data_IF_913110407330
#
_entry.id   IF_913110407330
#
_cell.length_a   1.000
_cell.length_b   1.000
_cell.length_c   1.000
_cell.angle_alpha   90.00
_cell.angle_beta   90.00
_cell.angle_gamma   90.00
#
_symmetry.space_group_name_H-M   'P 1'
#
loop_
_entity.id
_entity.type
_entity.pdbx_description
1 polymer ?
#
# COMPACT_ATOMS: atom_id res chain seq x y z
N UNK A 1 -10.92 -22.44 -7.73
CA UNK A 1 -10.21 -22.61 -6.93
C UNK A 1 -9.84 -21.16 -6.62
N UNK A 2 -10.36 -20.66 -5.68
CA UNK A 2 -9.72 -19.05 -5.31
C UNK A 2 -7.89 -19.08 -5.27
N UNK A 3 -7.33 -18.70 -6.36
CA UNK A 3 -5.87 -18.56 -6.17
C UNK A 3 -5.67 -16.98 -5.37
N UNK A 4 -4.99 -17.33 -3.87
CA UNK A 4 -4.49 -16.49 -3.09
C UNK A 4 -3.74 -15.06 -3.61
N UNK A 5 -3.86 -14.15 -3.52
CA UNK A 5 -2.99 -12.82 -3.94
C UNK A 5 -2.28 -12.44 -3.04
N UNK A 6 -2.33 -13.34 -1.66
CA UNK A 6 -1.08 -13.06 -0.64
C UNK A 6 -0.86 -14.08 0.21
N UNK A 7 -0.10 -14.97 0.74
CA UNK A 7 -0.02 -15.95 1.70
C UNK A 7 0.98 -15.81 2.39
N UNK A 8 0.65 -15.38 3.69
CA UNK A 8 1.62 -15.37 4.55
C UNK A 8 2.00 -16.32 5.68
N UNK A 9 2.73 -17.23 6.14
CA UNK A 9 2.66 -19.15 6.12
C UNK A 9 3.92 -18.79 7.74
N UNK A 10 3.05 -18.55 9.04
CA UNK A 10 4.16 -18.72 10.38
C UNK A 10 4.94 -17.63 10.20
N UNK A 11 5.17 -16.53 9.64
CA UNK A 11 5.73 -15.49 9.79
C UNK A 11 6.11 -14.62 11.06
N UNK A 12 7.89 -15.02 11.60
CA UNK A 12 8.17 -14.42 12.68
C UNK A 12 9.16 -13.28 12.29
N UNK A 13 9.07 -12.00 12.87
CA UNK A 13 10.57 -11.09 12.53
C UNK A 13 10.89 -10.59 13.97
N UNK A 14 12.37 -10.69 13.95
CA UNK A 14 12.95 -10.24 15.02
C UNK A 14 14.06 -9.35 14.60
N UNK A 15 14.36 -7.97 15.86
CA UNK A 15 15.43 -7.02 15.36
C UNK A 15 15.83 -6.92 16.55
N UNK A 16 17.66 -7.74 16.70
CA UNK A 16 18.01 -7.90 18.19
C UNK A 16 17.07 -9.15 19.06
N UNK A 17 16.96 -8.25 19.97
CA UNK A 17 16.00 -9.18 21.54
C UNK A 17 14.52 -9.13 20.87
N UNK A 18 14.23 -8.27 20.37
CA UNK A 18 12.56 -7.30 20.40
C UNK A 18 12.17 -8.64 18.98
N UNK A 19 11.01 -9.05 19.32
CA UNK A 19 10.34 -9.77 18.06
C UNK A 19 9.12 -9.29 18.09
N UNK A 20 9.04 -8.43 16.85
CA UNK A 20 7.58 -7.68 16.37
C UNK A 20 6.80 -8.46 15.78
N UNK A 21 6.60 -9.65 14.81
CA UNK A 21 6.11 -10.42 14.16
C UNK A 21 5.88 -12.12 15.24
N UNK A 22 4.67 -12.47 15.54
CA UNK A 22 4.94 -13.82 16.55
C UNK A 22 4.27 -14.60 15.69
N UNK A 23 4.98 -15.41 15.01
CA UNK A 23 3.95 -16.60 13.96
C UNK A 23 2.56 -16.02 13.69
N UNK A 24 3.15 -14.94 12.57
CA UNK A 24 1.80 -14.19 11.85
C UNK A 24 1.44 -15.14 10.29
N UNK A 25 0.33 -15.55 10.64
CA UNK A 25 -0.44 -16.83 9.04
C UNK A 25 -1.59 -15.97 8.75
N UNK A 26 -1.52 -15.63 7.44
CA UNK A 26 -3.11 -15.01 6.58
C UNK A 26 -2.97 -15.20 5.62
N UNK A 27 -4.05 -15.32 4.78
CA UNK A 27 -4.26 -15.89 3.73
C UNK A 27 -5.41 -14.68 2.91
N UNK A 28 -4.93 -13.75 1.84
CA UNK A 28 -5.83 -13.00 1.28
C UNK A 28 -6.23 -13.30 -0.53
N UNK A 29 -7.69 -13.36 -0.56
CA UNK A 29 -8.18 -13.78 -1.98
C UNK A 29 -7.81 -12.37 -3.06
N UNK A 30 -7.82 -12.84 -4.15
CA UNK A 30 -7.60 -11.74 -4.77
C UNK A 30 -9.06 -10.93 -5.14
N UNK A 31 -9.19 -9.59 -5.97
CA UNK A 31 -10.04 -8.48 -6.66
C UNK A 31 -10.55 -8.20 -4.97
N UNK A 32 -10.30 -8.07 -4.29
CA UNK A 32 -10.56 -8.01 -2.47
C UNK A 32 -10.00 -6.69 -2.17
N UNK A 33 -10.51 -6.00 -0.75
CA UNK A 33 -10.08 -4.81 -0.17
C UNK A 33 -9.89 -5.56 1.01
N UNK A 34 -8.80 -6.06 1.28
CA UNK A 34 -8.02 -6.85 2.93
C UNK A 34 -7.62 -5.18 3.76
N UNK A 35 -8.43 -5.15 5.33
CA UNK A 35 -8.11 -4.32 6.24
C UNK A 35 -6.90 -5.00 7.18
N UNK A 36 -5.79 -4.65 7.70
CA UNK A 36 -5.41 -4.87 8.73
C UNK A 36 -5.59 -3.26 10.11
N UNK A 37 -6.18 -3.68 10.93
CA UNK A 37 -6.50 -2.79 11.85
C UNK A 37 -5.43 -2.98 13.11
N UNK A 38 -4.94 -1.84 13.74
CA UNK A 38 -3.90 -1.99 15.03
C UNK A 38 -3.64 -0.87 15.50
N UNK A 39 -3.12 -0.37 16.68
CA UNK A 39 -2.72 0.24 16.77
C UNK A 39 -1.35 0.56 16.78
N UNK A 40 -0.38 2.10 16.46
CA UNK A 40 0.85 2.21 16.23
C UNK A 40 2.28 1.49 16.51
N UNK A 41 2.93 0.81 16.14
CA UNK A 41 3.81 -0.18 16.99
C UNK A 41 3.14 -1.86 16.75
N UNK A 42 2.39 -1.58 16.65
CA UNK A 42 1.94 -3.40 16.57
C UNK A 42 2.26 -4.42 15.57
N UNK A 43 2.84 -3.76 14.53
CA UNK A 43 3.24 -4.22 13.89
C UNK A 43 2.89 -4.49 12.41
N UNK A 44 2.16 -3.65 11.60
CA UNK A 44 1.35 -3.70 10.82
C UNK A 44 2.09 -3.08 9.35
N UNK A 45 2.90 -1.90 9.59
CA UNK A 45 4.06 -1.92 8.62
C UNK A 45 5.12 -3.35 8.53
N UNK A 46 5.53 -3.22 9.31
CA UNK A 46 6.60 -4.55 10.03
C UNK A 46 6.14 -5.51 8.65
N UNK A 47 5.16 -6.05 8.82
CA UNK A 47 4.32 -6.85 7.89
C UNK A 47 4.21 -6.91 6.68
N UNK A 48 3.49 -5.71 6.16
CA UNK A 48 3.81 -4.95 4.86
C UNK A 48 5.14 -4.97 4.11
N UNK A 49 6.28 -4.60 4.93
CA UNK A 49 7.44 -4.61 4.34
C UNK A 49 7.93 -5.91 3.86
N UNK A 50 7.45 -6.80 4.78
CA UNK A 50 7.64 -8.54 4.36
C UNK A 50 7.18 -8.91 3.54
N UNK A 51 5.60 -8.51 3.18
CA UNK A 51 4.63 -9.09 1.95
C UNK A 51 5.59 -8.64 1.09
N UNK A 52 5.95 -6.92 1.02
CA UNK A 52 6.74 -6.54 -0.22
C UNK A 52 8.23 -6.61 -0.43
N UNK A 53 8.79 -7.23 0.48
CA UNK A 53 10.21 -8.07 -0.11
C UNK A 53 11.29 -6.77 0.43
N UNK A 54 10.73 -6.31 1.40
CA UNK A 54 11.89 -5.01 1.89
C UNK A 54 12.67 -5.31 2.85
N UNK A 55 11.21 -6.41 3.88
CA UNK A 55 12.58 -7.10 5.27
C UNK A 55 12.08 -8.27 5.10
N UNK A 56 13.58 -9.20 4.99
CA UNK A 56 13.17 -10.94 4.82
C UNK A 56 12.75 -11.05 6.23
N UNK A 57 11.40 -12.41 6.68
CA UNK A 57 11.18 -12.79 7.86
C UNK A 57 12.41 -13.49 8.41
N UNK A 58 12.32 -13.65 9.86
CA UNK A 58 13.40 -14.40 10.95
C UNK A 58 13.19 -15.91 10.45
N UNK A 59 11.47 -16.17 10.21
CA UNK A 59 10.85 -17.22 9.81
C UNK A 59 9.74 -17.22 9.51
N UNK A 60 9.37 -18.07 8.99
CA UNK A 60 8.05 -19.02 7.42
C UNK A 60 8.26 -17.90 6.41
N UNK A 61 7.46 -18.33 5.61
CA UNK A 61 7.55 -17.66 4.26
C UNK A 61 6.07 -16.37 4.07
N UNK A 62 6.68 -16.53 2.61
CA UNK A 62 5.44 -15.07 2.40
C UNK A 62 5.69 -15.33 1.27
N UNK A 63 4.38 -15.66 0.35
CA UNK A 63 4.43 -15.47 -0.91
C UNK A 63 2.94 -14.51 -1.60
N UNK A 64 3.37 -13.63 -2.85
CA UNK A 64 2.63 -13.24 -3.23
C UNK A 64 2.35 -13.28 -5.05
N UNK A 65 1.30 -13.79 -5.46
CA UNK A 65 0.52 -14.22 -6.68
C UNK A 65 1.51 -15.34 -7.36
N UNK A 66 1.43 -16.47 -6.38
CA UNK A 66 2.47 -17.51 -6.55
C UNK A 66 3.93 -17.80 -6.45
N UNK A 67 4.51 -16.59 -6.26
CA UNK A 67 5.95 -16.20 -5.69
C UNK A 67 6.47 -16.41 -4.60
N UNK A 68 7.07 -16.65 -4.24
CA UNK A 68 7.69 -16.74 -2.84
C UNK A 68 9.02 -15.04 -2.73
N UNK A 69 8.78 -14.82 -1.70
CA UNK A 69 9.45 -13.41 -1.71
C UNK A 69 11.08 -13.78 -0.90
N UNK A 70 11.86 -13.60 -1.54
CA UNK A 70 13.22 -13.86 -0.65
C UNK A 70 13.75 -14.97 -1.60
N UNK A 71 12.87 -15.75 -2.34
CA UNK A 71 13.56 -16.85 -3.47
C UNK A 71 13.18 -17.07 -4.88
N UNK A 72 11.67 -17.04 -5.75
CA UNK A 72 11.56 -16.67 -6.93
C UNK A 72 11.91 -15.72 -7.07
N UNK A 73 11.48 -14.00 -6.20
CA UNK A 73 11.81 -12.55 -6.28
C UNK A 73 12.07 -12.06 -5.32
N UNK A 74 12.66 -11.00 -5.46
CA UNK A 74 13.07 -10.03 -4.09
C UNK A 74 11.86 -9.05 -3.89
N UNK A 75 11.43 -8.94 -5.05
CA UNK A 75 10.04 -8.17 -4.13
C UNK A 75 8.54 -8.40 -4.77
N UNK A 76 7.74 -7.49 -4.31
CA UNK A 76 6.73 -8.38 -4.47
C UNK A 76 6.20 -7.95 -6.05
N UNK A 77 5.62 -9.16 -6.55
CA UNK A 77 5.52 -8.57 -8.44
C UNK A 77 4.31 -7.61 -8.31
N UNK A 78 4.18 -7.14 -9.53
CA UNK A 78 2.54 -6.14 -10.18
C UNK A 78 2.05 -5.55 -8.82
N UNK A 79 3.19 -5.24 -7.99
CA UNK A 79 2.35 -4.23 -6.77
C UNK A 79 2.86 -2.83 -6.85
N UNK A 80 1.89 -1.72 -6.60
CA UNK A 80 1.87 -0.98 -6.20
C UNK A 80 1.93 -0.40 -4.85
N UNK A 81 2.66 -0.12 -3.73
CA UNK A 81 2.59 0.48 -2.76
C UNK A 81 3.30 2.11 -2.37
N UNK A 82 2.40 2.06 -0.98
CA UNK A 82 2.53 3.62 0.26
C UNK A 82 2.61 2.64 1.11
N UNK A 83 3.89 2.81 1.62
CA UNK A 83 4.64 2.67 2.83
C UNK A 83 5.25 3.18 3.72
N UNK A 84 4.51 3.61 4.45
CA UNK A 84 5.58 5.15 5.07
C UNK A 84 5.23 6.40 4.62
N UNK A 85 6.42 7.22 4.85
CA UNK A 85 6.25 8.32 3.79
C UNK A 85 6.93 8.90 2.46
N UNK A 86 5.89 8.96 1.15
CA UNK A 86 6.60 8.43 0.41
C UNK A 86 7.82 9.73 0.02
N UNK A 87 9.13 9.14 -0.59
CA UNK A 87 10.28 9.74 -1.28
C UNK A 87 10.29 10.60 -2.37
N UNK A 88 9.78 11.62 -2.45
CA UNK A 88 9.52 12.63 -3.56
C UNK A 88 10.67 13.59 -2.98
N UNK A 89 11.29 13.98 -4.79
CA UNK A 89 12.21 14.65 -4.64
C UNK A 89 11.30 16.03 -4.46
N UNK A 90 12.15 16.50 -3.12
CA UNK A 90 11.61 18.02 -2.66
C UNK A 90 11.44 19.15 -3.73
N UNK A 91 12.61 19.52 -4.63
CA UNK A 91 12.59 20.66 -5.24
C UNK A 91 12.04 20.89 -6.82
N UNK A 92 11.17 19.57 -7.31
CA UNK A 92 9.86 18.87 -8.13
C UNK A 92 8.98 18.88 -7.66
N UNK A 93 8.38 19.42 -8.86
CA UNK A 93 6.59 19.43 -8.99
C UNK A 93 6.34 17.66 -9.17
N UNK A 94 4.63 17.52 -8.68
CA UNK A 94 4.39 16.56 -8.01
C UNK A 94 4.12 15.81 -9.73
N UNK A 95 4.24 16.26 -10.73
CA UNK A 95 4.04 15.73 -12.19
C UNK A 95 5.36 15.55 -12.45
N UNK A 96 6.65 16.41 -12.30
CA UNK A 96 8.17 15.67 -12.81
C UNK A 96 8.17 14.63 -11.60
N UNK A 97 7.96 14.88 -10.49
CA UNK A 97 8.44 13.20 -9.78
C UNK A 97 7.71 11.99 -10.59
N UNK A 98 6.68 12.03 -10.65
CA UNK A 98 5.90 10.61 -10.88
C UNK A 98 6.05 10.34 -12.58
N UNK A 99 6.42 11.67 -13.16
CA UNK A 99 7.06 11.42 -14.94
C UNK A 99 8.99 10.72 -14.73
N UNK A 100 9.41 10.55 -13.63
CA UNK A 100 10.82 10.43 -13.31
C UNK A 100 10.29 8.76 -12.85
N UNK A 101 9.92 8.33 -12.20
CA UNK A 101 9.22 7.07 -11.75
C UNK A 101 8.57 6.44 -13.00
N UNK A 102 7.99 7.02 -13.48
CA UNK A 102 7.18 6.02 -14.86
C UNK A 102 8.63 5.82 -15.76
N UNK A 103 9.33 6.16 -15.55
CA UNK A 103 10.75 6.04 -16.45
C UNK A 103 11.53 4.99 -15.93
N UNK A 104 11.09 4.59 -14.58
CA UNK A 104 11.87 3.33 -13.76
C UNK A 104 11.04 2.17 -14.29
N UNK A 105 9.84 2.41 -14.38
CA UNK A 105 8.79 1.76 -14.48
C UNK A 105 8.30 0.75 -15.78
N UNK A 106 7.31 0.67 -16.02
CA UNK A 106 7.20 0.35 -17.44
C UNK A 106 6.57 1.43 -18.25
N UNK A 107 6.98 2.60 -17.68
CA UNK A 107 7.01 3.95 -19.16
C UNK A 107 5.49 4.37 -19.30
N UNK A 108 4.45 4.39 -17.78
CA UNK A 108 3.58 5.40 -18.01
C UNK A 108 3.81 6.91 -19.11
N UNK A 109 2.64 6.73 -19.92
CA UNK A 109 2.89 8.14 -20.62
C UNK A 109 2.23 9.78 -19.59
N UNK A 110 2.87 10.66 -19.95
CA UNK A 110 2.55 11.86 -19.68
C UNK A 110 1.17 12.26 -19.03
N UNK A 111 0.88 11.69 -20.40
CA UNK A 111 -1.07 11.58 -20.22
C UNK A 111 -1.82 10.86 -19.05
N UNK A 112 -1.43 9.51 -18.97
CA UNK A 112 -1.31 8.82 -17.96
C UNK A 112 -1.18 9.23 -16.82
N UNK A 113 0.26 10.03 -16.41
CA UNK A 113 0.58 10.45 -15.33
C UNK A 113 -0.34 11.18 -14.88
N UNK A 114 -0.89 12.17 -15.45
CA UNK A 114 -1.72 13.73 -15.38
C UNK A 114 -3.20 13.07 -14.96
N UNK A 115 -3.62 12.28 -15.45
CA UNK A 115 -5.08 11.25 -15.36
C UNK A 115 -4.72 10.91 -14.18
N UNK A 116 -3.92 10.01 -13.56
CA UNK A 116 -3.13 9.61 -11.98
C UNK A 116 -3.48 10.96 -10.80
N UNK A 117 -2.93 11.27 -11.28
CA UNK A 117 -2.90 13.34 -10.49
C UNK A 117 -4.30 13.79 -10.17
N UNK A 118 -4.87 13.85 -11.15
CA UNK A 118 -6.43 14.35 -11.48
C UNK A 118 -7.06 13.24 -10.68
N UNK A 119 -7.02 12.03 -10.41
CA UNK A 119 -7.60 10.82 -9.86
C UNK A 119 -7.54 10.59 -8.56
N UNK A 120 -6.53 10.92 -8.28
CA UNK A 120 -6.19 11.49 -6.51
C UNK A 120 -6.92 12.56 -6.26
N UNK A 121 -7.70 13.41 -7.24
CA UNK A 121 -7.71 15.18 -6.62
C UNK A 121 -6.81 15.79 -6.36
N UNK A 122 -5.30 16.13 -7.15
CA UNK A 122 -4.49 16.96 -7.61
C UNK A 122 -4.54 17.54 -8.97
N UNK A 123 -4.16 19.36 -8.86
CA UNK A 123 -4.00 19.27 -10.40
C UNK A 123 -2.67 19.30 -10.63
N UNK A 124 -2.59 18.78 -12.08
CA UNK A 124 -1.36 18.30 -12.94
C UNK A 124 -0.31 19.37 -13.33
N UNK A 125 -1.29 20.52 -13.25
CA UNK A 125 -1.10 21.60 -14.08
C UNK A 125 0.07 22.71 -12.44
N UNK A 126 -0.04 22.25 -11.73
CA UNK A 126 0.13 22.66 -9.69
C UNK A 126 1.54 22.99 -10.70
N UNK A 127 2.14 24.24 -10.47
CA UNK A 127 3.92 24.54 -10.19
C UNK A 127 4.76 24.27 -9.27
N UNK A 128 3.72 24.15 -7.97
CA UNK A 128 4.54 24.08 -6.79
C UNK A 128 5.15 23.09 -6.81
N UNK A 129 6.46 23.11 -5.59
CA UNK A 129 6.92 22.52 -5.64
C UNK A 129 6.79 21.07 -4.18
N UNK A 130 6.85 20.03 -4.46
CA UNK A 130 6.03 18.94 -3.23
C UNK A 130 7.20 19.21 -1.99
N UNK A 131 8.07 20.35 -1.48
CA UNK A 131 8.09 20.96 -0.78
C UNK A 131 7.42 21.65 -0.37
N UNK A 132 6.08 21.89 -0.45
CA UNK A 132 5.52 23.37 -0.47
C UNK A 132 4.21 22.20 -0.65
N UNK A 133 3.64 21.17 -0.71
CA UNK A 133 2.79 20.29 -0.50
C UNK A 133 2.26 20.26 0.66
N UNK A 134 1.03 20.33 1.14
CA UNK A 134 0.38 19.75 2.65
C UNK A 134 0.55 18.19 2.63
N UNK A 135 0.55 17.67 4.04
CA UNK A 135 0.55 16.12 4.06
C UNK A 135 -0.35 15.32 3.32
N UNK A 136 -1.21 15.87 2.90
CA UNK A 136 -2.59 15.31 2.37
C UNK A 136 -2.20 15.40 0.84
N UNK A 137 -1.49 16.75 0.23
CA UNK A 137 -0.99 16.71 -1.01
C UNK A 137 -0.05 15.69 -1.46
N UNK A 138 1.31 15.12 -0.55
CA UNK A 138 2.25 14.55 -0.35
C UNK A 138 0.99 12.74 -0.21
N UNK A 139 0.52 12.70 0.79
CA UNK A 139 -0.34 11.46 0.31
C UNK A 139 -1.50 10.90 -0.63
N UNK A 140 -1.78 12.08 -1.44
CA UNK A 140 -2.55 12.11 -2.40
C UNK A 140 -2.02 11.51 -3.86
N UNK A 141 -0.29 12.38 -3.49
CA UNK A 141 0.25 11.78 -4.53
C UNK A 141 0.93 10.97 -4.76
N UNK A 142 1.33 10.27 -3.13
CA UNK A 142 1.93 9.50 -2.90
C UNK A 142 0.66 7.73 -3.40
N UNK A 143 -0.55 7.93 -3.15
CA UNK A 143 -2.02 6.68 -4.00
C UNK A 143 -1.33 7.06 -5.77
N UNK A 144 -0.96 8.39 -6.30
CA UNK A 144 -1.10 8.07 -7.99
C UNK A 144 0.24 7.51 -8.49
N UNK A 145 1.42 7.50 -7.32
CA UNK A 145 2.40 6.90 -7.28
C UNK A 145 2.36 5.22 -7.74
N UNK A 146 1.48 4.66 -6.77
CA UNK A 146 1.18 3.36 -6.41
C UNK A 146 0.68 2.53 -7.84
N UNK A 147 0.03 3.90 -8.78
CA UNK A 147 -1.11 3.23 -9.75
C UNK A 147 -0.47 3.68 -11.39
N UNK A 148 1.46 3.98 -11.06
CA UNK A 148 2.00 4.12 -12.37
C UNK A 148 2.03 2.85 -13.47
N UNK A 149 2.11 1.94 -12.52
CA UNK A 149 2.53 0.60 -13.58
C UNK A 149 1.48 -0.20 -13.50
N UNK A 150 -0.20 0.09 -12.96
CA UNK A 150 -1.30 -0.47 -13.23
C UNK A 150 -1.37 -1.68 -12.44
N UNK A 151 -1.07 -1.72 -11.13
CA UNK A 151 -0.68 -2.89 -10.53
C UNK A 151 -1.74 -3.99 -10.44
N UNK A 152 -1.39 -5.21 -9.80
CA UNK A 152 -2.97 -5.96 -9.73
C UNK A 152 -2.90 -6.09 -8.40
N UNK A 153 -2.00 -5.65 -7.28
CA UNK A 153 -2.02 -5.04 -6.37
C UNK A 153 -1.69 -4.38 -6.03
N UNK A 154 -2.71 -3.55 -4.41
CA UNK A 154 -2.00 -2.70 -3.68
C UNK A 154 -1.51 -2.64 -2.13
N UNK A 155 -0.64 -1.95 -2.08
CA UNK A 155 -0.08 -2.40 -0.71
C UNK A 155 -0.05 -0.61 0.09
N UNK A 156 -1.18 -0.54 1.00
CA UNK A 156 -1.09 1.19 1.32
C UNK A 156 -1.34 1.31 2.86
N UNK A 157 -0.20 1.60 3.59
CA UNK A 157 -0.51 1.97 5.47
C UNK A 157 -0.32 3.17 5.50
N UNK A 158 -1.77 3.10 6.08
CA UNK A 158 -2.36 4.58 6.33
C UNK A 158 -2.72 5.45 5.25
N UNK A 159 -3.25 5.23 4.42
CA UNK A 159 -3.87 5.71 2.75
C UNK A 159 -4.37 7.12 3.37
N UNK A 160 -5.28 7.38 4.05
CA UNK A 160 -6.09 8.06 4.64
C UNK A 160 -5.39 9.00 5.42
N UNK A 161 -4.42 9.24 5.76
CA UNK A 161 -3.34 10.19 7.03
C UNK A 161 -3.44 11.31 6.28
N UNK A 162 -3.66 12.45 6.90
CA UNK A 162 -3.54 13.79 7.27
C UNK A 162 -4.90 14.50 5.81
N UNK A 163 -5.16 13.71 5.42
CA UNK A 163 -6.11 14.00 4.39
C UNK A 163 -7.81 14.49 5.17
N UNK A 164 -7.99 15.64 4.44
CA UNK A 164 -9.40 16.44 5.02
C UNK A 164 -10.61 15.41 4.87
N UNK A 165 -11.92 15.31 4.99
CA UNK A 165 -12.88 14.77 4.84
C UNK A 165 -13.74 14.72 3.74
N UNK A 166 -13.13 15.85 2.75
CA UNK A 166 -13.31 15.13 1.24
C UNK A 166 -12.45 14.44 0.82
N UNK A 167 -11.19 14.41 0.91
CA UNK A 167 -10.39 13.73 0.59
C UNK A 167 -10.27 12.56 1.06
N UNK A 168 -10.67 11.91 2.31
CA UNK A 168 -10.92 10.69 2.99
C UNK A 168 -12.08 10.10 1.74
N UNK A 169 -12.93 10.52 1.21
CA UNK A 169 -13.63 10.48 0.87
C UNK A 169 -13.55 9.87 -0.63
N UNK A 170 -13.01 11.13 -1.44
CA UNK A 170 -12.68 10.84 -2.66
C UNK A 170 -12.02 9.86 -2.64
N UNK A 171 -10.46 9.61 -2.08
CA UNK A 171 -9.70 8.20 -1.99
C UNK A 171 -10.36 6.99 -1.65
N UNK A 172 -11.72 7.08 -1.25
CA UNK A 172 -12.64 5.92 -0.89
C UNK A 172 -13.74 5.06 -2.05
N UNK A 173 -13.48 6.31 -2.68
CA UNK A 173 -14.40 5.91 -3.94
C UNK A 173 -13.52 5.70 -4.77
N UNK A 174 -12.07 5.67 -5.04
CA UNK A 174 -11.43 5.58 -5.71
C UNK A 174 -10.50 4.10 -5.59
N UNK A 175 -10.93 3.72 -4.08
CA UNK A 175 -10.18 2.19 -3.96
C UNK A 175 -11.09 1.26 -4.20
N UNK A 176 -12.41 1.80 -4.05
CA UNK A 176 -13.56 1.24 -4.50
C UNK A 176 -13.92 0.84 -6.25
N UNK A 177 -13.56 1.88 -6.56
CA UNK A 177 -13.38 2.05 -8.11
C UNK A 177 -12.33 0.43 -8.90
N UNK A 178 -11.34 0.86 -7.92
CA UNK A 178 -10.29 -0.29 -8.17
C UNK A 178 -10.75 -1.71 -7.53
N UNK A 179 -11.30 -1.75 -6.86
CA UNK A 179 -11.75 -2.96 -6.60
C UNK A 179 -12.69 -3.55 -7.74
N UNK A 180 -13.66 -2.39 -7.98
CA UNK A 180 -14.60 -3.13 -9.25
C UNK A 180 -14.27 -3.64 -10.13
N UNK A 181 -13.07 -2.51 -10.40
CA UNK A 181 -11.84 -3.19 -12.12
C UNK A 181 -10.96 -4.74 -11.60
N UNK A 182 -11.72 -5.10 -10.35
CA UNK A 182 -10.52 -6.35 -10.04
C UNK A 182 -9.38 -6.72 -9.61
N UNK A 183 -8.85 -5.19 -9.16
CA UNK A 183 -7.64 -5.18 -8.35
C UNK A 183 -7.81 -5.60 -6.84
N UNK A 184 -7.01 -5.91 -6.35
CA UNK A 184 -6.92 -6.38 -5.24
C UNK A 184 -5.60 -5.21 -3.90
N UNK A 185 -6.13 -5.10 -3.37
CA UNK A 185 -5.95 -4.13 -2.26
C UNK A 185 -5.50 -4.81 -0.55
N UNK A 186 -4.69 -4.32 0.21
CA UNK A 186 -4.22 -4.34 1.48
C UNK A 186 -4.03 -3.15 1.76
N UNK A 187 -4.85 -2.51 3.02
CA UNK A 187 -4.72 -1.42 3.37
C UNK A 187 -4.27 -1.28 4.74
N UNK A 188 -3.68 -0.76 5.81
CA UNK A 188 -3.60 -0.97 7.19
C UNK A 188 -4.09 0.45 7.56
N UNK A 189 -4.92 0.67 8.56
CA UNK A 189 -5.62 1.55 9.38
C UNK A 189 -5.46 1.43 10.72
N UNK A 190 -5.50 2.60 11.61
CA UNK A 190 -5.84 2.63 13.05
C UNK A 190 -7.10 3.55 12.79
N UNK A 191 -7.89 3.91 11.95
CA UNK A 191 -9.32 4.64 12.13
C UNK A 191 -10.17 3.01 11.74
N UNK A 192 -11.45 2.49 12.82
CA UNK A 192 -11.84 1.75 12.42
C UNK A 192 -13.10 2.35 11.09
N UNK A 193 -13.79 3.41 10.90
CA UNK A 193 -14.27 3.96 9.96
C UNK A 193 -14.14 3.80 8.54
N UNK A 194 -12.91 3.74 8.38
CA UNK A 194 -11.74 3.41 7.03
C UNK A 194 -12.23 2.35 6.73
N UNK A 195 -12.07 1.00 7.89
CA UNK A 195 -12.06 -0.30 7.67
C UNK A 195 -13.44 -0.92 7.73
N UNK A 196 -15.00 -0.62 8.20
CA UNK A 196 -15.79 -1.08 7.86
C UNK A 196 -16.30 -0.75 6.57
N UNK A 197 -16.31 0.52 5.82
CA UNK A 197 -16.47 1.11 4.79
C UNK A 197 -15.94 0.83 3.75
N UNK A 198 -14.63 0.09 3.73
CA UNK A 198 -14.02 -0.40 2.59
C UNK A 198 -13.87 -1.70 2.48
N UNK A 199 -13.55 -2.58 3.52
CA UNK A 199 -12.94 -4.19 3.51
C UNK A 199 -13.46 -4.99 3.66
N UNK A 200 -13.61 -6.23 2.49
CA UNK A 200 -14.28 -7.03 2.60
C UNK A 200 -14.00 -8.09 3.72
N UNK A 201 -12.46 -7.91 3.96
CA UNK A 201 -12.40 -8.63 5.29
C UNK A 201 -10.94 -7.94 5.79
N UNK A 202 -11.04 -8.05 7.56
CA UNK A 202 -10.74 -7.32 8.64
C UNK A 202 -9.53 -8.05 9.52
N UNK A 203 -8.56 -7.74 9.55
CA UNK A 203 -7.80 -8.52 10.86
C UNK A 203 -7.23 -7.31 11.84
N UNK A 204 -6.93 -8.08 12.82
CA UNK A 204 -6.40 -6.61 13.76
C UNK A 204 -4.69 -7.39 14.02
N UNK A 205 -4.20 -6.51 14.34
CA UNK A 205 -2.72 -6.52 14.26
C UNK A 205 -2.39 -5.78 15.96
N UNK A 206 -2.27 -6.66 17.04
CA UNK A 206 -1.88 -6.49 18.60
C UNK A 206 -0.77 -6.93 18.92
N UNK A 207 0.39 -6.30 19.24
CA UNK A 207 1.57 -6.34 19.96
C UNK A 207 2.42 -7.86 18.96
N UNK A 208 2.45 -7.99 18.09
CA UNK A 208 2.65 -9.02 16.94
C UNK A 208 2.20 -9.52 16.28
N UNK A 209 0.74 -10.07 17.16
CA UNK A 209 -0.32 -11.27 16.48
C UNK A 209 -1.04 -10.62 16.02
N UNK A 210 -1.45 -11.51 14.84
CA UNK A 210 -2.68 -10.80 14.01
C UNK A 210 -3.79 -12.24 14.60
N UNK A 211 -5.32 -11.34 14.56
CA UNK A 211 -6.34 -11.91 14.41
C UNK A 211 -7.36 -11.49 13.56
N UNK A 212 -7.91 -12.70 12.90
CA UNK A 212 -9.10 -12.23 11.63
C UNK A 212 -10.56 -12.08 12.35
N UNK A 213 -11.20 -10.86 12.20
CA UNK A 213 -11.98 -10.49 13.17
C UNK A 213 -13.66 -10.83 11.84
#
# INVERSE_FOLDING_TARGET
MNNPAIIVDHVTKQFGSEVVLKDVSLTLDVGKIHGIIGRNGSGKTVLMKCICGFLQPTSGSVKVFDRTIGQDCDFAPNTGMLIETPGFLPHETGLNNLLWLARLGKGASKERVKQLIEQVGLDPSLRKTVSQYSLGMRQRLGIAQTLLDDPSLMILDEPMNGLDKNGVRSIRDLLLGLKSQGKTILLASHFAQDIDELCDTVCEMDQGILKRL
#
